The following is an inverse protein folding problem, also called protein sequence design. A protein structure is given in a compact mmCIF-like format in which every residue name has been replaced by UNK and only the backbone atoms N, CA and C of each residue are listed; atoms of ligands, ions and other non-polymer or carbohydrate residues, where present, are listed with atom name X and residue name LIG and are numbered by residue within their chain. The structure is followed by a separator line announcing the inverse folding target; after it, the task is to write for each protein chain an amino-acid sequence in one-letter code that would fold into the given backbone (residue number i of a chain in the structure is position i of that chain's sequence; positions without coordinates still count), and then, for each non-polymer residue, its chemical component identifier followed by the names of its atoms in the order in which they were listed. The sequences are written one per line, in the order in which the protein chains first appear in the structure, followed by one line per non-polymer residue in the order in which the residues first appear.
data_IF_511386781350
#
_entry.id   IF_511386781350
#
_cell.length_a   1.000
_cell.length_b   1.000
_cell.length_c   1.000
_cell.angle_alpha   90.00
_cell.angle_beta   90.00
_cell.angle_gamma   90.00
#
_symmetry.space_group_name_H-M   'P 1'
#
loop_
_entity.id
_entity.type
_entity.pdbx_description
1 polymer ?
#
# COMPACT_ATOMS: atom_id res chain seq x y z
N UNK A 1 -13.22 -0.24 -6.27
CA UNK A 1 -13.17 -0.90 -5.04
C UNK A 1 -12.51 0.43 -3.81
N UNK A 2 -12.02 1.36 -4.41
CA UNK A 2 -11.56 2.38 -3.43
C UNK A 2 -12.74 3.32 -2.32
N UNK A 3 -13.71 3.81 -2.76
CA UNK A 3 -14.88 3.96 -2.25
C UNK A 3 -15.60 3.31 -0.82
N UNK A 4 -15.68 1.86 -1.69
CA UNK A 4 -16.35 1.31 -0.78
C UNK A 4 -15.67 0.64 0.18
N UNK A 5 -13.96 0.69 0.48
CA UNK A 5 -13.03 0.50 1.72
C UNK A 5 -13.08 1.71 2.50
N UNK A 6 -13.05 3.08 2.25
CA UNK A 6 -13.79 3.84 3.43
C UNK A 6 -14.48 3.43 4.35
N UNK A 7 -15.65 2.49 3.40
CA UNK A 7 -17.15 2.35 4.21
C UNK A 7 -16.35 1.11 5.26
N UNK A 8 -15.16 0.24 4.94
CA UNK A 8 -14.69 -0.75 5.86
C UNK A 8 -13.90 -0.12 6.93
N UNK A 9 -12.85 0.93 6.58
CA UNK A 9 -12.29 1.80 7.14
C UNK A 9 -12.38 2.15 8.41
N UNK A 10 -13.99 3.03 8.01
CA UNK A 10 -14.34 3.32 8.86
C UNK A 10 -15.57 2.43 9.54
N UNK A 11 -15.67 1.27 9.50
CA UNK A 11 -16.52 0.19 10.51
C UNK A 11 -15.40 -0.67 11.27
N UNK A 12 -14.22 -0.60 11.48
CA UNK A 12 -12.99 -1.14 11.87
C UNK A 12 -12.04 -0.13 12.25
N UNK A 13 -11.25 -0.22 11.86
CA UNK A 13 -9.92 0.89 12.25
C UNK A 13 -10.17 2.25 13.04
N UNK A 14 -11.27 2.93 11.93
CA UNK A 14 -11.78 4.06 11.88
C UNK A 14 -10.94 5.43 11.79
N UNK A 15 -9.64 4.68 11.10
CA UNK A 15 -8.32 5.69 10.52
C UNK A 15 -9.11 7.24 10.77
N UNK A 16 -8.85 8.14 11.45
CA UNK A 16 -8.69 9.53 11.35
C UNK A 16 -8.14 10.07 9.98
N UNK A 17 -8.97 11.28 9.41
CA UNK A 17 -8.72 11.60 7.99
C UNK A 17 -8.19 12.59 7.78
N UNK A 18 -6.75 12.51 8.67
CA UNK A 18 -5.74 13.96 8.56
C UNK A 18 -4.47 12.99 9.71
N UNK A 19 -3.25 13.67 8.93
CA UNK A 19 -1.82 13.34 9.25
C UNK A 19 -1.73 11.91 8.32
N UNK A 20 -1.05 11.23 9.23
CA UNK A 20 -0.38 9.81 8.60
C UNK A 20 -1.74 8.82 8.91
N UNK A 21 -2.61 8.98 9.66
CA UNK A 21 -3.91 7.82 10.02
C UNK A 21 -4.59 8.05 8.62
N UNK A 22 -4.72 9.51 8.15
CA UNK A 22 -5.78 9.99 6.66
C UNK A 22 -5.01 9.30 5.79
N UNK A 23 -3.31 9.38 5.68
CA UNK A 23 -2.58 9.07 4.43
C UNK A 23 -2.92 7.24 4.62
N UNK A 24 -3.10 6.51 5.78
CA UNK A 24 -3.02 5.28 6.10
C UNK A 24 -4.66 4.78 5.21
N UNK A 25 -5.50 5.70 5.68
CA UNK A 25 -6.74 5.52 4.96
C UNK A 25 -7.00 5.47 3.76
N UNK A 26 -5.91 6.32 3.00
CA UNK A 26 -6.15 6.73 1.41
C UNK A 26 -5.64 5.18 0.96
N UNK A 27 -4.64 5.12 1.52
CA UNK A 27 -3.57 4.18 0.93
C UNK A 27 -4.59 2.66 1.34
N UNK A 28 -5.36 2.39 2.63
CA UNK A 28 -5.89 1.27 2.32
C UNK A 28 -6.89 1.35 1.57
N UNK A 29 -7.55 2.13 1.11
CA UNK A 29 -8.91 2.89 0.12
C UNK A 29 -8.08 2.02 -1.23
N UNK A 30 -6.87 2.55 -1.82
CA UNK A 30 -5.80 2.21 -2.91
C UNK A 30 -5.80 0.48 -2.92
N UNK A 31 -5.11 0.17 -1.55
CA UNK A 31 -4.73 -1.71 -1.61
C UNK A 31 -6.05 -2.28 -2.15
N UNK A 32 -7.58 -1.95 -1.41
CA UNK A 32 -8.02 -2.71 -1.91
C UNK A 32 -9.06 -2.92 -2.78
N UNK A 33 -8.93 -0.92 -3.30
CA UNK A 33 -9.35 -1.17 -4.54
C UNK A 33 -8.31 -1.52 -5.68
N UNK A 34 -7.21 -1.96 -5.47
CA UNK A 34 -6.02 -2.91 -6.84
C UNK A 34 -6.31 -4.20 -6.47
N UNK A 35 -6.73 -4.86 -5.17
CA UNK A 35 -7.07 -6.14 -4.99
C UNK A 35 -8.71 -6.38 -5.22
N UNK A 36 -9.54 -5.81 -5.67
CA UNK A 36 -10.77 -5.52 -6.37
C UNK A 36 -10.41 -6.05 -7.66
N UNK A 37 -9.64 -5.09 -8.41
CA UNK A 37 -9.02 -4.91 -9.30
C UNK A 37 -8.56 -6.26 -10.33
N UNK A 38 -7.70 -6.92 -9.57
CA UNK A 38 -6.96 -8.20 -9.88
C UNK A 38 -7.51 -9.23 -9.56
N UNK A 39 -8.67 -9.46 -8.78
CA UNK A 39 -10.14 -10.05 -8.34
C UNK A 39 -11.01 -10.25 -9.39
N UNK A 40 -11.22 -8.87 -10.12
CA UNK A 40 -12.82 -8.88 -10.65
C UNK A 40 -12.01 -9.78 -12.40
N UNK A 41 -10.90 -10.38 -12.50
CA UNK A 41 -10.02 -10.37 -13.71
C UNK A 41 -10.78 -10.05 -15.01
N UNK A 42 -11.52 -8.50 -15.04
CA UNK A 42 -12.18 -7.84 -16.02
C UNK A 42 -11.25 -8.19 -17.49
N UNK A 43 -11.53 -8.23 -18.48
CA UNK A 43 -10.32 -8.36 -19.77
C UNK A 43 -9.98 -7.14 -20.32
N UNK A 44 -11.14 -6.30 -19.79
CA UNK A 44 -11.15 -4.87 -20.15
C UNK A 44 -10.30 -3.96 -19.94
N UNK A 45 -9.83 -4.40 -18.33
CA UNK A 45 -9.42 -3.92 -17.29
C UNK A 45 -8.37 -4.79 -16.18
N UNK A 46 -7.31 -5.20 -16.54
CA UNK A 46 -6.38 -6.06 -16.11
C UNK A 46 -5.84 -5.52 -15.23
N UNK A 47 -5.89 -6.25 -13.97
CA UNK A 47 -5.64 -5.81 -12.84
C UNK A 47 -4.45 -5.07 -12.62
N UNK A 48 -4.00 -4.59 -12.22
CA UNK A 48 -2.77 -3.66 -11.94
C UNK A 48 -2.22 -2.76 -10.80
N UNK A 49 -1.52 -1.88 -10.79
CA UNK A 49 -0.92 -1.64 -9.69
C UNK A 49 -0.87 0.32 -9.46
N UNK A 50 -1.86 1.05 -11.08
CA UNK A 50 -2.20 2.18 -11.31
C UNK A 50 -3.02 2.33 -10.24
N UNK A 51 -3.42 3.42 -9.66
CA UNK A 51 -4.83 4.20 -9.27
C UNK A 51 -5.58 5.23 -10.46
N UNK A 52 -6.83 4.58 -10.73
CA UNK A 52 -7.86 5.78 -11.96
C UNK A 52 -6.98 6.02 -12.96
N UNK A 53 -6.39 5.15 -13.49
CA UNK A 53 -6.44 4.87 -15.52
C UNK A 53 -7.34 4.81 -16.19
N UNK A 54 -8.26 4.10 -15.74
CA UNK A 54 -9.51 4.16 -16.15
C UNK A 54 -10.80 5.65 -16.48
N UNK A 55 -10.46 6.09 -15.22
CA UNK A 55 -11.15 7.02 -15.51
C UNK A 55 -10.71 8.63 -16.04
N UNK A 56 -9.23 8.43 -16.20
CA UNK A 56 -8.76 9.37 -16.99
C UNK A 56 -8.89 11.06 -16.84
N UNK A 57 -9.39 11.10 -15.17
CA UNK A 57 -9.30 12.77 -14.48
C UNK A 57 -8.39 13.67 -15.07
N UNK A 58 -6.85 13.41 -15.54
CA UNK A 58 -5.95 14.36 -15.97
C UNK A 58 -6.37 14.29 -17.35
N UNK A 59 -7.21 13.66 -18.14
CA UNK A 59 -7.25 13.69 -19.63
C UNK A 59 -6.55 13.48 -20.71
N UNK A 60 -5.05 13.15 -20.48
CA UNK A 60 -3.50 12.72 -20.73
C UNK A 60 -3.68 11.43 -20.50
N UNK A 61 -4.40 9.95 -20.31
CA UNK A 61 -4.65 9.03 -19.73
C UNK A 61 -3.22 8.55 -19.33
N UNK A 62 -2.77 9.13 -17.79
CA UNK A 62 -2.01 9.01 -17.19
C UNK A 62 -3.35 8.27 -15.77
N UNK A 63 -2.72 7.35 -14.95
CA UNK A 63 -3.08 7.19 -13.30
C UNK A 63 -3.58 8.53 -12.51
N UNK A 64 -3.77 8.20 -11.73
CA UNK A 64 -3.92 9.80 -10.63
C UNK A 64 -2.75 9.07 -9.55
N UNK A 65 -2.63 7.91 -9.35
CA UNK A 65 -1.75 7.53 -8.43
C UNK A 65 -0.88 5.96 -9.21
N UNK A 66 0.31 5.99 -8.08
CA UNK A 66 1.41 4.55 -8.69
C UNK A 66 1.29 4.04 -7.48
N UNK A 67 1.31 2.94 -6.85
CA UNK A 67 1.93 2.33 -6.06
C UNK A 67 3.20 1.96 -6.28
N UNK A 68 4.02 1.53 -7.25
CA UNK A 68 5.36 0.78 -7.66
C UNK A 68 6.40 2.22 -6.96
N UNK A 69 6.08 3.44 -7.16
CA UNK A 69 7.01 4.81 -7.05
C UNK A 69 5.91 6.13 -6.99
N UNK A 70 5.29 6.12 -5.94
CA UNK A 70 3.45 7.06 -5.88
C UNK A 70 4.79 8.67 -5.98
N UNK A 71 5.93 8.90 -6.37
CA UNK A 71 6.46 9.64 -6.49
C UNK A 71 6.16 10.35 -7.96
N UNK A 72 6.19 9.30 -9.34
CA UNK A 72 5.48 9.37 -10.47
C UNK A 72 4.24 10.46 -10.87
N UNK A 73 3.60 10.53 -9.78
CA UNK A 73 2.15 11.53 -9.57
C UNK A 73 3.02 12.95 -9.52
N UNK A 74 3.79 13.03 -9.06
CA UNK A 74 4.77 14.40 -8.70
C UNK A 74 4.15 15.27 -7.35
N UNK A 75 3.39 14.33 -6.37
CA UNK A 75 3.47 14.61 -5.16
C UNK A 75 3.41 13.72 -4.31
N UNK A 76 2.96 12.42 -4.34
CA UNK A 76 2.96 11.77 -3.65
C UNK A 76 4.48 11.05 -2.80
N UNK A 77 4.48 10.69 -1.57
CA UNK A 77 5.78 10.41 -1.00
C UNK A 77 6.09 9.00 -1.32
N UNK A 78 7.47 8.47 -1.82
CA UNK A 78 7.97 7.35 -2.04
C UNK A 78 8.04 6.62 -0.71
N UNK A 79 8.68 6.67 0.44
CA UNK A 79 9.49 7.12 1.39
C UNK A 79 8.58 7.75 3.05
N UNK A 80 8.64 7.42 4.09
CA UNK A 80 8.48 7.80 5.21
C UNK A 80 9.30 8.76 5.38
N UNK A 81 8.67 9.96 5.89
CA UNK A 81 9.91 10.95 6.66
C UNK A 81 8.70 11.26 8.17
N UNK A 82 9.48 12.10 8.46
CA UNK A 82 9.40 13.03 9.82
C UNK A 82 8.03 13.77 9.33
N UNK A 83 8.26 14.93 8.14
CA UNK A 83 7.32 15.99 7.73
C UNK A 83 6.34 14.74 6.89
N UNK A 84 6.19 13.45 6.69
CA UNK A 84 4.70 13.14 5.69
C UNK A 84 3.44 13.55 6.13
N UNK A 85 2.98 13.35 7.28
CA UNK A 85 1.96 13.88 7.68
C UNK A 85 1.56 14.89 7.57
N UNK A 86 2.28 16.13 7.20
CA UNK A 86 1.97 17.27 6.85
C UNK A 86 1.37 17.38 5.12
N UNK A 87 1.71 16.79 4.41
CA UNK A 87 0.74 15.80 3.02
C UNK A 87 -0.37 15.90 3.17
N UNK A 88 -1.20 16.17 1.99
CA UNK A 88 -2.31 16.21 2.27
C UNK A 88 -2.31 14.57 1.99
N UNK A 89 -3.40 14.17 2.24
CA UNK A 89 -3.07 12.37 2.72
C UNK A 89 -3.44 11.34 1.63
N UNK A 90 -3.94 12.20 0.37
CA UNK A 90 -3.98 11.30 -0.93
C UNK A 90 -2.34 11.22 -1.45
N UNK A 91 -1.58 12.31 -1.35
CA UNK A 91 0.16 12.32 -1.58
C UNK A 91 0.78 11.40 0.05
N UNK A 92 0.24 12.00 1.32
CA UNK A 92 1.06 10.59 2.36
C UNK A 92 0.71 9.11 2.09
N UNK A 93 -0.73 8.94 2.02
CA UNK A 93 -0.63 7.63 1.27
C UNK A 93 0.46 6.88 0.61
N UNK A 94 1.25 7.71 -0.18
CA UNK A 94 2.14 6.68 -1.11
C UNK A 94 2.76 6.31 -0.19
N UNK A 95 3.46 5.95 0.95
CA UNK A 95 4.40 5.72 1.95
C UNK A 95 3.64 4.22 2.14
N UNK A 96 2.27 3.98 2.11
CA UNK A 96 1.92 2.30 2.54
C UNK A 96 1.46 2.08 1.32
N UNK A 97 0.82 2.62 0.08
CA UNK A 97 1.03 1.98 -1.09
C UNK A 97 2.30 1.51 -1.92
N UNK A 98 3.68 2.25 -1.81
CA UNK A 98 4.76 1.42 -2.03
C UNK A 98 5.44 0.88 -0.98
N UNK A 99 4.84 0.65 0.03
CA UNK A 99 4.99 -0.65 1.36
C UNK A 99 3.95 -2.31 0.94
N UNK A 100 3.22 -1.75 0.42
CA UNK A 100 2.31 -2.40 -0.13
C UNK A 100 2.67 -3.62 -1.75
N UNK A 101 2.98 -2.71 -2.21
CA UNK A 101 3.65 -2.71 -3.58
C UNK A 101 4.85 -3.57 -3.45
N UNK A 102 6.01 -3.70 -3.03
CA UNK A 102 7.10 -4.14 -2.72
C UNK A 102 6.57 -5.08 -1.53
N UNK A 103 5.60 -5.64 -0.78
CA UNK A 103 5.43 -6.71 0.16
C UNK A 103 4.90 -7.38 -1.00
N UNK A 104 3.92 -7.42 -1.95
CA UNK A 104 3.45 -8.20 -3.08
C UNK A 104 4.10 -8.61 -4.11
N UNK A 105 5.12 -7.76 -4.52
CA UNK A 105 5.75 -7.83 -5.65
C UNK A 105 7.32 -8.28 -5.88
N UNK A 106 7.45 -6.79 -4.58
CA UNK A 106 9.10 -7.19 -4.83
C UNK A 106 9.80 -5.70 -4.79
N UNK A 107 10.72 -5.70 -4.90
CA UNK A 107 11.89 -4.12 -5.64
C UNK A 107 12.21 -4.61 -6.79
N UNK A 108 12.75 -3.62 -7.77
CA UNK A 108 13.45 -3.35 -9.00
C UNK A 108 12.30 -3.84 -10.08
N UNK A 109 13.00 -4.31 -11.69
CA UNK A 109 11.96 -4.00 -12.57
C UNK A 109 11.34 -5.80 -12.18
N UNK A 110 9.87 -5.30 -12.91
CA UNK A 110 9.01 -6.44 -12.78
C UNK A 110 8.14 -5.28 -14.44
N UNK A 111 7.38 -7.15 -14.78
CA UNK A 111 6.21 -6.84 -15.13
C UNK A 111 4.85 -7.84 -14.78
N UNK A 112 3.81 -6.93 -14.77
CA UNK A 112 2.54 -7.42 -13.96
C UNK A 112 1.43 -6.73 -15.25
N UNK A 113 0.25 -8.19 -15.35
CA UNK A 113 -0.15 -7.63 -16.90
C UNK A 113 0.02 -6.19 -17.98
N UNK A 114 1.32 -6.93 -18.41
CA UNK A 114 1.69 -5.94 -18.89
C UNK A 114 2.08 -4.30 -18.78
N UNK A 115 1.86 -3.92 -17.80
CA UNK A 115 2.52 -2.61 -17.07
C UNK A 115 3.72 -3.31 -16.47
N UNK A 116 4.63 -2.40 -16.98
CA UNK A 116 6.51 -2.10 -16.51
C UNK A 116 6.04 -1.62 -15.43
N UNK A 117 7.18 -2.09 -13.97
CA UNK A 117 7.23 -1.38 -12.85
C UNK A 117 8.82 -1.45 -12.63
N UNK A 118 9.23 -0.43 -12.43
CA UNK A 118 10.69 -0.51 -11.39
C UNK A 118 10.65 0.39 -10.25
N UNK A 119 10.52 -0.70 -9.08
CA UNK A 119 9.57 -0.27 -7.37
C UNK A 119 11.27 0.09 -6.99
N UNK A 120 12.17 1.12 -6.18
CA UNK A 120 13.03 1.47 -5.94
C UNK A 120 12.82 1.03 -4.04
N UNK A 121 13.76 1.35 -3.68
CA UNK A 121 14.01 0.97 -1.81
C UNK A 121 14.98 2.45 -1.44
N UNK A 122 14.21 2.99 -0.20
CA UNK A 122 14.72 3.88 -0.02
C UNK A 122 16.84 3.80 0.22
N UNK A 123 16.71 2.46 1.02
CA UNK A 123 18.19 2.20 1.70
C UNK A 123 19.05 1.47 0.42
N UNK A 124 18.35 1.11 -0.50
CA UNK A 124 18.61 -0.37 -1.73
C UNK A 124 19.04 -1.08 -1.76
N UNK A 125 18.17 -1.72 -0.61
CA UNK A 125 17.96 -3.23 -0.40
C UNK A 125 17.03 -3.59 -1.41
N UNK A 126 17.24 -5.34 -1.59
CA UNK A 126 16.15 -5.96 -2.38
C UNK A 126 15.22 -6.77 -1.73
N UNK A 127 14.06 -6.06 -2.19
CA UNK A 127 12.74 -6.98 -1.34
C UNK A 127 12.22 -8.35 -2.07
N UNK A 128 12.16 -9.35 -1.74
CA UNK A 128 11.27 -10.56 -2.91
C UNK A 128 9.52 -10.87 -2.29
N UNK A 129 9.10 -10.14 -2.73
CA UNK A 129 7.53 -10.26 -2.52
C UNK A 129 7.06 -11.60 -2.09
N UNK A 130 5.77 -11.42 -1.07
CA UNK A 130 5.18 -12.84 -0.63
C UNK A 130 3.92 -12.98 -1.73
N UNK A 131 3.64 -12.46 -2.78
CA UNK A 131 2.56 -12.69 -3.74
C UNK A 131 1.17 -11.53 -2.60
N UNK A 132 0.28 -11.14 -3.85
CA UNK A 132 -0.64 -9.99 -3.27
C UNK A 132 -1.62 -10.29 -2.46
N UNK A 133 -2.29 -11.99 -2.36
CA UNK A 133 -3.09 -12.55 -1.69
C UNK A 133 -2.74 -12.43 -0.71
N UNK A 134 -1.16 -12.08 -0.05
CA UNK A 134 -1.08 -12.92 1.30
C UNK A 134 -1.12 -11.47 1.76
N UNK A 135 -0.26 -10.30 1.25
CA UNK A 135 -0.53 -9.10 1.34
C UNK A 135 -1.78 -8.52 1.96
N UNK A 136 -2.80 -8.90 0.82
CA UNK A 136 -4.23 -8.42 1.16
C UNK A 136 -4.49 -8.91 2.63
N UNK A 137 -4.22 -10.44 2.72
CA UNK A 137 -4.87 -10.77 4.45
C UNK A 137 -4.36 -10.01 5.39
N UNK A 138 -2.76 -9.87 5.08
CA UNK A 138 -2.21 -9.22 6.12
C UNK A 138 -2.50 -7.74 6.80
N UNK A 139 -2.84 -6.99 5.47
CA UNK A 139 -3.15 -5.83 5.22
C UNK A 139 -4.78 -5.98 6.30
N UNK A 140 -5.61 -6.56 5.98
CA UNK A 140 -6.80 -6.42 6.26
C UNK A 140 -6.66 -7.11 7.52
N UNK A 141 -6.04 -8.23 7.84
CA UNK A 141 -5.37 -8.18 9.87
C UNK A 141 -5.21 -7.44 10.18
N UNK A 142 -4.56 -6.42 9.99
CA UNK A 142 -3.61 -5.07 10.48
C UNK A 142 -4.96 -4.20 10.95
N UNK A 143 -5.58 -4.20 9.41
CA UNK A 143 -6.72 -2.61 10.24
C UNK A 143 -7.96 -3.72 10.62
N UNK A 144 -8.13 -4.64 10.55
CA UNK A 144 -9.58 -5.26 11.51
C UNK A 144 -9.37 -5.78 12.82
N UNK A 145 -7.88 -5.57 13.27
CA UNK A 145 -7.53 -6.12 14.72
C UNK A 145 -7.10 -5.62 15.73
N UNK A 146 -5.68 -4.40 14.49
CA UNK A 146 -4.47 -3.85 15.33
C UNK A 146 -4.77 -2.28 15.05
N UNK A 147 -5.14 -1.90 14.02
CA UNK A 147 -5.01 -0.39 13.92
C UNK A 147 -6.17 -0.22 14.80
N UNK A 148 -6.04 1.14 15.12
CA UNK A 148 -6.78 2.00 15.51
C UNK A 148 -7.47 3.57 14.98
N UNK A 149 -8.13 4.51 14.90
CA UNK A 149 -8.58 5.17 14.58
C UNK A 149 -7.00 6.86 14.78
N UNK A 150 -6.40 6.59 15.57
CA UNK A 150 -4.82 7.25 15.51
C UNK A 150 -3.80 6.26 15.11
N UNK A 151 -3.50 5.71 14.19
CA UNK A 151 -2.38 4.61 13.53
C UNK A 151 -1.93 5.68 12.81
N UNK A 152 -0.59 5.64 13.68
CA UNK A 152 0.69 6.14 12.43
C UNK A 152 1.29 5.27 11.61
N UNK A 153 2.17 6.05 10.74
CA UNK A 153 3.43 4.62 10.18
C UNK A 153 4.33 3.60 10.98
N UNK A 154 4.48 4.27 11.95
CA UNK A 154 4.97 3.38 13.27
C UNK A 154 4.31 1.97 13.34
N UNK A 155 2.84 2.56 13.92
CA UNK A 155 1.74 1.68 14.50
C UNK A 155 1.47 0.88 13.54
N UNK A 156 1.38 1.04 12.10
CA UNK A 156 1.04 0.45 11.05
C UNK A 156 2.00 -0.69 10.88
N UNK A 157 3.63 -0.64 10.72
CA UNK A 157 4.43 -1.52 10.84
C UNK A 157 3.92 -2.65 11.90
N UNK A 158 4.08 -2.16 12.91
CA UNK A 158 3.69 -3.14 14.49
C UNK A 158 2.54 -3.82 14.13
N UNK A 159 1.26 -3.38 13.39
CA UNK A 159 0.47 -3.68 13.56
C UNK A 159 0.44 -5.22 12.59
N UNK A 160 1.06 -4.78 11.13
CA UNK A 160 0.98 -5.10 10.20
C UNK A 160 2.03 -6.34 10.40
N UNK A 161 2.91 -6.39 11.49
CA UNK A 161 4.22 -7.81 11.78
C UNK A 161 3.05 -8.35 12.53
N UNK A 162 2.29 -8.06 13.88
CA UNK A 162 1.60 -8.98 14.46
C UNK A 162 0.31 -9.75 13.97
N UNK A 163 -0.14 -9.31 12.55
CA UNK A 163 -0.99 -9.84 11.59
C UNK A 163 -0.19 -10.56 10.87
N UNK A 164 1.14 -10.51 10.16
CA UNK A 164 1.79 -11.61 9.63
C UNK A 164 2.28 -12.81 10.61
N UNK A 165 2.78 -12.10 11.98
CA UNK A 165 3.05 -13.29 13.03
C UNK A 165 2.10 -14.34 13.15
N UNK A 166 0.60 -13.64 13.60
CA UNK A 166 -0.90 -14.35 13.90
C UNK A 166 -0.65 -15.40 12.66
N UNK A 167 -1.10 -14.55 10.95
CA UNK A 167 -1.26 -15.89 10.07
C UNK A 167 -0.25 -16.96 9.97
N UNK A 168 0.87 -16.31 9.53
CA UNK A 168 1.97 -17.19 9.33
C UNK A 168 2.87 -17.83 10.21
N UNK A 169 2.93 -17.06 11.40
CA UNK A 169 4.33 -17.52 12.50
C UNK A 169 5.05 -16.14 12.72
N UNK A 170 6.00 -15.91 13.43
CA UNK A 170 7.10 -14.91 14.07
C UNK A 170 8.51 -15.02 13.08
N UNK A 171 8.30 -16.59 12.68
CA UNK A 171 10.04 -16.80 12.05
C UNK A 171 9.29 -16.57 10.69
N UNK A 172 8.18 -16.28 10.18
CA UNK A 172 7.99 -16.95 8.27
C UNK A 172 8.65 -15.98 7.98
N UNK A 173 8.79 -16.38 6.64
CA UNK A 173 8.92 -15.27 5.31
C UNK A 173 8.14 -14.19 5.53
N UNK A 174 6.96 -14.40 5.39
CA UNK A 174 5.62 -13.17 5.34
C UNK A 174 5.92 -12.19 6.50
N UNK A 175 6.90 -12.53 7.53
CA UNK A 175 6.67 -11.72 8.90
C UNK A 175 8.04 -11.14 8.52
N UNK A 176 9.26 -11.78 8.17
CA UNK A 176 10.65 -11.44 7.75
C UNK A 176 10.62 -10.15 6.64
N UNK A 177 9.65 -10.38 5.73
CA UNK A 177 9.37 -9.49 4.31
C UNK A 177 8.55 -8.10 4.57
N UNK A 178 7.57 -8.65 5.72
CA UNK A 178 6.65 -7.23 6.10
C UNK A 178 8.15 -6.65 6.84
N UNK A 179 8.82 -7.02 7.45
CA UNK A 179 9.84 -6.14 8.38
C UNK A 179 10.94 -5.01 7.05
N UNK A 180 10.56 -6.35 6.11
CA UNK A 180 11.67 -5.37 4.88
C UNK A 180 11.05 -4.47 4.26
N UNK A 181 9.79 -4.52 4.14
CA UNK A 181 8.64 -3.60 2.77
C UNK A 181 8.57 -2.70 3.58
N UNK A 182 8.62 -2.61 5.17
CA UNK A 182 8.37 -1.32 6.13
C UNK A 182 9.70 -0.66 6.12
N UNK A 183 10.85 -1.24 6.10
CA UNK A 183 12.52 -0.81 6.09
C UNK A 183 12.96 -0.04 4.73
N UNK A 184 12.44 -0.78 3.69
CA UNK A 184 12.16 -0.13 2.30
C UNK A 184 11.63 1.38 1.85
N UNK A 185 10.07 1.46 2.87
CA UNK A 185 9.78 2.55 2.79
C UNK A 185 10.45 3.66 3.99
N UNK A 186 11.44 3.40 4.59
CA UNK A 186 12.09 4.11 5.77
C UNK A 186 11.12 4.17 6.83
N UNK A 187 10.23 2.97 7.33
CA UNK A 187 9.50 3.03 8.68
C UNK A 187 10.49 2.06 9.77
N UNK A 188 10.65 2.61 10.58
CA UNK A 188 11.44 1.83 11.37
C UNK A 188 11.03 1.14 12.66
#
# INVERSE_FOLDING_TARGET
GHEMSHGVTSNTAGLEYSGESGGLNEATSDIFGTGVEFFANNSSDVGDYLIGEKIDINGDGTPLRYMDKPSKDGGSADYWSADVGDKDVHYSSGVANHFFYLLAEGSGAKTVNDVSYDSPTHDGSKVTGIGRDKALQIWYKALTTYFTSTTDYKAAREGTLKAASDLYGADSTEYKTVAAAWTAVNVG
#
